data_IF_770453527588
#
_entry.id   IF_770453527588
#
_cell.length_a   1.000
_cell.length_b   1.000
_cell.length_c   1.000
_cell.angle_alpha   90.00
_cell.angle_beta   90.00
_cell.angle_gamma   90.00
#
_symmetry.space_group_name_H-M   'P 1'
#
loop_
_entity.id
_entity.type
_entity.pdbx_description
1 polymer ?
#
# COMPACT_ATOMS: atom_id res chain seq x y z
N UNK A 1 -15.47 9.49 51.55
CA UNK A 1 -16.00 8.64 50.76
C UNK A 1 -14.88 8.65 49.06
N UNK A 2 -14.48 7.70 49.18
CA UNK A 2 -13.31 7.66 47.60
C UNK A 2 -14.01 7.61 46.26
N UNK A 3 -13.61 8.92 45.79
CA UNK A 3 -14.10 9.31 43.93
C UNK A 3 -13.50 8.18 43.17
N UNK A 4 -14.66 7.22 42.86
CA UNK A 4 -13.99 6.23 42.12
C UNK A 4 -13.66 6.75 40.38
N UNK A 5 -12.17 6.93 40.52
CA UNK A 5 -11.27 7.64 39.06
C UNK A 5 -11.40 6.68 37.76
N UNK A 6 -12.78 6.90 36.91
CA UNK A 6 -13.31 6.48 35.73
C UNK A 6 -11.73 5.46 35.69
N UNK A 7 -11.80 4.38 35.05
CA UNK A 7 -11.02 2.92 34.16
C UNK A 7 -11.07 4.24 32.90
N UNK A 8 -10.31 4.86 32.33
CA UNK A 8 -9.72 5.05 31.00
C UNK A 8 -9.83 3.79 30.60
N UNK A 9 -10.72 3.36 29.75
CA UNK A 9 -10.34 1.76 28.62
C UNK A 9 -9.07 2.37 27.95
N UNK A 10 -8.18 2.02 28.47
CA UNK A 10 -7.22 1.67 27.49
C UNK A 10 -7.48 1.07 26.02
N UNK A 11 -7.76 1.30 25.03
CA UNK A 11 -7.48 0.57 23.92
C UNK A 11 -6.04 0.07 23.67
N UNK A 12 -6.51 -1.21 24.36
CA UNK A 12 -5.71 -2.27 24.66
C UNK A 12 -5.48 -3.11 22.84
N UNK A 13 -4.22 -2.04 22.12
CA UNK A 13 -3.99 -3.01 20.73
C UNK A 13 -3.47 -4.05 21.45
N UNK A 14 -3.98 -5.18 20.34
CA UNK A 14 -3.58 -6.50 20.86
C UNK A 14 -1.81 -6.01 20.45
N UNK A 15 -0.93 -6.40 21.21
CA UNK A 15 0.22 -6.57 21.70
C UNK A 15 0.98 -7.01 20.37
N UNK A 16 1.45 -6.38 19.23
CA UNK A 16 1.70 -7.05 18.09
C UNK A 16 2.82 -8.35 18.47
N UNK A 17 2.83 -9.72 18.30
CA UNK A 17 3.80 -10.56 19.09
C UNK A 17 5.21 -10.64 18.31
N UNK A 18 4.95 -9.48 17.08
CA UNK A 18 6.26 -9.11 15.91
C UNK A 18 6.90 -7.69 16.60
N UNK A 19 8.21 -8.09 16.62
CA UNK A 19 8.88 -6.19 17.10
C UNK A 19 8.97 -5.79 15.99
N UNK A 20 9.15 -4.57 16.01
CA UNK A 20 9.86 -3.62 14.65
C UNK A 20 11.16 -4.59 14.18
N UNK A 21 11.84 -5.11 15.10
CA UNK A 21 13.12 -5.66 14.39
C UNK A 21 13.31 -7.23 13.84
N UNK A 22 11.99 -8.06 14.33
CA UNK A 22 11.71 -9.04 12.97
C UNK A 22 11.16 -9.33 12.27
N UNK A 23 10.57 -7.90 12.18
CA UNK A 23 10.23 -7.11 10.42
C UNK A 23 11.35 -6.52 9.95
N UNK A 24 12.23 -6.41 9.90
CA UNK A 24 13.51 -5.52 10.20
C UNK A 24 14.33 -6.96 9.22
N UNK A 25 14.49 -7.87 10.25
CA UNK A 25 15.39 -8.86 9.87
C UNK A 25 14.65 -9.66 8.32
N UNK A 26 13.25 -10.15 8.70
CA UNK A 26 12.83 -10.76 7.47
C UNK A 26 12.89 -9.61 6.30
N UNK A 27 13.07 -8.46 6.12
CA UNK A 27 13.06 -7.16 5.01
C UNK A 27 14.53 -7.40 4.81
N UNK A 28 15.31 -8.09 5.51
CA UNK A 28 16.80 -8.20 5.20
C UNK A 28 16.98 -9.39 4.41
N UNK A 29 16.52 -10.01 4.56
CA UNK A 29 16.26 -11.71 3.93
C UNK A 29 15.87 -11.47 2.72
N UNK A 30 15.15 -10.53 2.16
CA UNK A 30 14.65 -10.07 0.52
C UNK A 30 15.64 -8.76 -0.20
N UNK A 31 16.55 -8.76 0.70
CA UNK A 31 17.68 -7.74 0.01
C UNK A 31 17.69 -8.20 -1.41
N UNK A 32 18.12 -9.44 -2.23
CA UNK A 32 18.02 -9.73 -3.30
C UNK A 32 17.11 -9.11 -3.70
N UNK A 33 15.71 -9.11 -3.74
CA UNK A 33 14.96 -8.90 -4.45
C UNK A 33 14.15 -7.03 -4.41
N UNK A 34 14.43 -6.92 -2.96
CA UNK A 34 14.34 -5.76 -2.55
C UNK A 34 16.05 -4.70 -1.95
N UNK A 35 16.37 -3.80 -3.17
CA UNK A 35 17.33 -3.74 -2.52
C UNK A 35 17.14 -2.35 -1.58
N UNK A 36 18.05 -2.02 -0.49
CA UNK A 36 18.04 -1.08 0.25
C UNK A 36 17.86 0.01 -0.08
N UNK A 37 18.42 0.57 -1.39
CA UNK A 37 17.92 1.83 -1.91
C UNK A 37 16.74 1.88 -2.69
N UNK A 38 15.65 0.85 -2.71
CA UNK A 38 15.18 0.44 -3.67
C UNK A 38 13.43 1.82 -2.51
N UNK A 39 12.61 2.09 -3.04
CA UNK A 39 11.39 2.66 -2.72
C UNK A 39 10.91 1.84 -2.00
N UNK A 40 10.64 0.87 -2.34
CA UNK A 40 9.77 -0.13 -1.83
C UNK A 40 10.51 -0.52 -0.51
N UNK A 41 11.70 -0.80 -0.21
CA UNK A 41 12.49 -1.24 1.35
C UNK A 41 11.98 0.40 1.94
N UNK A 42 12.01 1.54 1.49
CA UNK A 42 11.50 2.47 2.51
C UNK A 42 10.12 2.75 2.26
N UNK A 43 9.15 1.89 1.99
CA UNK A 43 7.94 1.87 2.02
C UNK A 43 7.51 1.05 2.95
N UNK A 44 8.75 -0.33 3.45
CA UNK A 44 8.54 -1.51 3.95
C UNK A 44 8.69 -1.08 5.60
N UNK A 45 9.42 -0.19 5.63
CA UNK A 45 9.85 0.42 6.77
C UNK A 45 8.76 1.60 7.37
N UNK A 46 8.24 2.01 6.98
CA UNK A 46 6.93 2.99 6.94
C UNK A 46 6.01 2.12 7.53
N UNK A 47 5.90 0.99 6.62
CA UNK A 47 4.49 -0.08 7.11
C UNK A 47 4.97 -0.69 8.26
N UNK A 48 5.81 -1.34 8.58
CA UNK A 48 6.16 -2.13 9.86
C UNK A 48 5.52 -1.29 11.12
N UNK A 49 5.78 0.34 10.60
CA UNK A 49 5.22 0.98 12.07
C UNK A 49 3.82 0.89 12.49
N UNK A 50 2.97 -0.04 11.32
CA UNK A 50 1.11 -0.39 11.20
C UNK A 50 1.42 -1.39 12.01
N UNK A 51 0.79 -1.93 13.75
CA UNK A 51 1.19 -2.97 14.17
C UNK A 51 0.77 -4.42 13.10
N UNK A 52 -0.81 -3.72 12.59
CA UNK A 52 -1.69 -4.63 12.18
C UNK A 52 -0.64 -5.47 10.60
N UNK A 53 -0.49 -4.43 10.20
CA UNK A 53 0.49 -4.61 8.56
C UNK A 53 1.46 -5.23 8.73
N UNK A 54 2.42 -5.07 9.85
CA UNK A 54 3.67 -5.79 9.98
C UNK A 54 3.05 -7.21 10.64
N UNK A 55 2.07 -7.18 11.06
CA UNK A 55 1.62 -8.80 11.61
C UNK A 55 1.46 -9.78 10.61
N UNK A 56 0.75 -8.95 9.10
CA UNK A 56 0.72 -9.77 7.79
C UNK A 56 1.66 -10.03 7.37
N UNK A 57 2.75 -9.13 7.11
CA UNK A 57 4.13 -9.31 6.49
C UNK A 57 4.45 -10.39 7.38
N UNK A 58 4.64 -10.45 8.32
CA UNK A 58 5.08 -11.40 9.29
C UNK A 58 5.23 -13.10 9.49
N UNK A 59 3.63 -12.83 8.78
CA UNK A 59 2.94 -14.17 9.05
C UNK A 59 2.85 -14.60 7.26
N UNK A 60 2.88 -13.83 6.51
CA UNK A 60 2.90 -13.88 5.42
C UNK A 60 3.99 -15.33 5.04
N UNK A 61 4.23 -15.83 4.00
CA UNK A 61 5.15 -17.07 3.18
C UNK A 61 6.23 -16.16 2.64
N UNK A 62 7.96 -16.70 3.04
CA UNK A 62 9.04 -15.80 2.64
C UNK A 62 9.13 -15.22 0.95
N UNK A 63 8.40 -15.67 -0.05
CA UNK A 63 7.86 -15.96 -1.56
C UNK A 63 6.91 -14.89 -1.87
N UNK A 64 5.54 -14.98 -0.46
CA UNK A 64 4.27 -14.04 -1.19
C UNK A 64 5.02 -12.60 -0.58
N UNK A 65 5.80 -12.03 0.07
CA UNK A 65 6.08 -10.96 1.19
C UNK A 65 6.53 -9.73 -0.09
N UNK A 66 7.22 -10.41 -1.05
CA UNK A 66 8.13 -9.36 -1.77
C UNK A 66 6.49 -9.00 -2.81
N UNK A 67 5.24 -9.86 -3.32
CA UNK A 67 4.57 -9.72 -4.36
C UNK A 67 3.13 -8.63 -3.13
N UNK A 68 2.90 -8.88 -1.87
CA UNK A 68 2.58 -8.32 -1.28
C UNK A 68 2.65 -6.87 -1.31
N UNK A 69 4.02 -6.33 -0.85
CA UNK A 69 4.54 -5.04 -0.58
C UNK A 69 4.51 -4.21 -1.42
N UNK A 70 4.33 -4.86 -2.73
CA UNK A 70 4.46 -4.63 -4.70
C UNK A 70 2.95 -3.82 -4.77
N UNK A 71 1.98 -4.72 -3.74
CA UNK A 71 0.79 -4.83 -4.15
C UNK A 71 -0.13 -3.13 -3.13
N UNK A 72 0.22 -3.10 -1.82
CA UNK A 72 0.20 -2.05 -0.86
C UNK A 72 0.85 -0.76 -1.13
N UNK A 73 2.13 -1.22 -1.66
CA UNK A 73 2.71 0.06 -2.43
C UNK A 73 2.02 1.03 -3.79
N UNK A 74 1.29 0.17 -4.47
CA UNK A 74 0.31 0.20 -5.58
C UNK A 74 -0.73 1.11 -4.93
N UNK A 75 -1.82 0.19 -4.09
CA UNK A 75 -3.13 0.69 -3.75
C UNK A 75 -2.55 2.16 -2.90
N UNK A 76 -1.66 2.39 -2.28
CA UNK A 76 -1.02 3.67 -1.55
C UNK A 76 -1.11 4.63 -2.79
N UNK A 77 -0.50 4.46 -3.68
CA UNK A 77 0.04 5.38 -5.18
C UNK A 77 -0.68 5.21 -5.89
N UNK A 78 -2.15 5.55 -6.11
CA UNK A 78 -2.92 5.05 -7.01
C UNK A 78 -2.55 5.66 -8.67
N UNK A 79 -1.99 6.49 -8.57
CA UNK A 79 -0.95 7.31 -10.10
C UNK A 79 -0.09 6.21 -10.82
N UNK A 80 0.38 5.67 -10.26
CA UNK A 80 1.42 3.91 -10.72
C UNK A 80 0.39 3.13 -10.79
N UNK A 81 -0.89 2.57 -10.28
CA UNK A 81 -2.01 1.92 -10.86
C UNK A 81 -2.45 2.08 -11.96
N UNK A 82 -2.58 3.64 -12.42
CA UNK A 82 -3.48 4.10 -14.16
C UNK A 82 -2.31 3.81 -14.91
N UNK A 83 -1.28 3.67 -14.76
CA UNK A 83 -0.27 3.58 -15.62
C UNK A 83 -0.43 1.90 -16.58
N UNK A 84 -1.62 0.79 -16.00
CA UNK A 84 -1.71 -0.44 -16.36
C UNK A 84 -3.02 -0.36 -16.81
N UNK A 85 -3.76 0.63 -16.72
CA UNK A 85 -5.11 0.74 -17.21
C UNK A 85 -5.34 1.78 -18.66
N UNK A 86 -4.52 2.76 -18.80
CA UNK A 86 -3.89 2.97 -19.80
C UNK A 86 -4.12 2.34 -20.94
N UNK A 87 -2.76 1.17 -20.79
CA UNK A 87 -1.92 0.24 -21.87
C UNK A 87 -2.94 -0.64 -22.63
N UNK A 88 -4.23 -0.78 -22.11
CA UNK A 88 -5.01 -1.55 -22.48
C UNK A 88 -6.59 -0.81 -23.41
N UNK A 89 -6.50 0.48 -22.95
CA UNK A 89 -7.53 1.12 -23.72
C UNK A 89 -7.09 1.60 -25.17
N UNK A 90 -7.81 0.54 -25.97
CA UNK A 90 -8.15 0.39 -27.44
C UNK A 90 -8.88 1.08 -27.52
N UNK A 91 -9.48 2.51 -26.89
CA UNK A 91 -10.39 3.00 -27.50
C UNK A 91 -10.07 4.63 -28.04
N UNK A 92 -11.04 4.51 -29.63
CA UNK A 92 -10.63 5.60 -29.99
C UNK A 92 -11.02 7.23 -29.13
N UNK A 93 -10.41 7.71 -28.69
CA UNK A 93 -10.52 8.87 -28.48
C UNK A 93 -10.78 9.91 -30.22
N UNK A 94 -11.79 9.72 -30.66
CA UNK A 94 -12.50 10.35 -31.27
C UNK A 94 -12.82 12.11 -30.48
N UNK A 95 -11.55 13.20 -31.00
CA UNK A 95 -12.01 14.04 -30.70
C UNK A 95 -13.60 14.80 -31.20
N UNK A 96 -14.63 15.29 -30.66
CA UNK A 96 -15.73 15.40 -30.87
C UNK A 96 -15.90 16.63 -31.91
N UNK A 97 -16.25 16.57 -33.56
CA UNK A 97 -16.07 17.50 -34.43
C UNK A 97 -17.05 17.64 -34.35
N UNK A 98 -18.09 18.86 -34.18
CA UNK A 98 -19.31 19.70 -34.50
C UNK A 98 -19.64 19.52 -35.68
N UNK A 99 -20.97 18.93 -35.95
CA UNK A 99 -21.63 18.48 -36.94
C UNK A 99 -21.19 20.74 -37.89
N UNK A 100 -21.04 20.61 -39.13
CA UNK A 100 -21.34 22.05 -40.07
C UNK A 100 -22.53 22.93 -39.72
N UNK A 101 -22.90 24.01 -39.73
CA UNK A 101 -24.35 24.94 -39.43
C UNK A 101 -25.25 24.25 -40.61
N UNK A 102 -26.09 24.37 -40.30
CA UNK A 102 -27.19 24.35 -41.82
C UNK A 102 -27.02 25.33 -42.97
N UNK A 103 -27.18 25.02 -44.26
CA UNK A 103 -26.73 26.28 -45.02
C UNK A 103 -27.66 26.46 -45.47
N UNK A 104 -28.50 27.93 -44.88
CA UNK A 104 -29.76 28.50 -45.10
C UNK A 104 -29.82 28.18 -46.46
N UNK A 105 -31.13 27.97 -47.41
CA UNK A 105 -31.30 28.45 -49.14
C UNK A 105 -32.35 29.41 -49.03
#
# INVERSE_FOLDING_TARGET
MASPRKSVNEIIFPHSQYTISNAMDALRDLEDEIPKKDKLYYFAIKMFQIPVKREVFLNLDPDVRVWWLRREYAEQNPIASFSSLVATSSFPFQPYHPPPPPQAS
#
